data_IF_541100932713
#
_entry.id   IF_541100932713
#
_cell.length_a   1.000
_cell.length_b   1.000
_cell.length_c   1.000
_cell.angle_alpha   90.00
_cell.angle_beta   90.00
_cell.angle_gamma   90.00
#
_symmetry.space_group_name_H-M   'P 1'
#
loop_
_entity.id
_entity.type
_entity.pdbx_description
1 polymer ?
#
# COMPACT_ATOMS: atom_id res chain seq x y z
N UNK A 1 5.60 -1.59 1.82
CA UNK A 1 6.14 -1.73 3.36
C UNK A 1 5.35 -2.95 4.04
N UNK A 2 6.41 -3.89 4.78
CA UNK A 2 5.69 -4.77 5.38
C UNK A 2 6.46 -6.06 5.41
N UNK A 3 5.83 -7.19 5.45
CA UNK A 3 6.82 -8.74 5.66
C UNK A 3 6.73 -9.12 3.79
N UNK A 4 8.09 -9.21 3.75
CA UNK A 4 8.11 -9.94 2.09
C UNK A 4 7.92 -11.62 1.80
N UNK A 5 6.52 -12.01 1.73
CA UNK A 5 5.93 -12.97 2.01
C UNK A 5 4.96 -13.74 0.52
N UNK A 6 4.31 -14.66 0.61
CA UNK A 6 3.62 -15.00 -0.51
C UNK A 6 2.40 -14.23 -0.45
N UNK A 7 2.12 -14.73 1.04
CA UNK A 7 0.53 -14.32 1.19
C UNK A 7 0.42 -12.69 1.48
N UNK A 8 1.32 -12.11 1.29
CA UNK A 8 1.43 -10.52 0.83
C UNK A 8 1.35 -9.76 -0.15
N UNK A 9 1.33 -11.10 -1.18
CA UNK A 9 1.24 -10.46 -2.69
C UNK A 9 2.56 -9.98 -3.40
N UNK A 10 3.48 -10.42 -2.39
CA UNK A 10 5.08 -9.73 -2.85
C UNK A 10 5.44 -10.60 -4.18
N UNK A 11 5.10 -11.88 -4.20
CA UNK A 11 5.35 -12.82 -5.51
C UNK A 11 4.91 -12.11 -7.21
N UNK A 12 3.46 -11.55 -6.85
CA UNK A 12 3.26 -10.94 -7.80
C UNK A 12 3.53 -9.65 -8.12
N UNK A 13 3.92 -8.87 -6.71
CA UNK A 13 4.07 -7.33 -7.45
C UNK A 13 5.69 -8.12 -8.03
N UNK A 14 6.61 -8.79 -7.72
CA UNK A 14 8.02 -8.67 -8.26
C UNK A 14 8.11 -9.30 -9.44
N UNK A 15 6.97 -9.52 -10.35
CA UNK A 15 6.76 -9.85 -11.69
C UNK A 15 6.45 -8.55 -11.84
N UNK A 16 5.05 -7.80 -12.15
CA UNK A 16 5.30 -5.82 -12.52
C UNK A 16 6.15 -5.79 -12.00
N UNK A 17 7.10 -5.44 -11.26
CA UNK A 17 8.31 -4.32 -10.84
C UNK A 17 9.04 -4.95 -11.89
N UNK A 18 9.53 -6.43 -12.66
CA UNK A 18 10.06 -6.52 -13.64
C UNK A 18 9.64 -6.18 -15.26
N UNK A 19 8.34 -6.48 -15.50
CA UNK A 19 7.84 -5.47 -16.66
C UNK A 19 7.80 -4.27 -16.64
N UNK A 20 8.26 -2.92 -15.55
CA UNK A 20 8.23 -1.70 -15.56
C UNK A 20 9.90 -1.42 -15.36
N UNK A 21 10.52 -1.49 -15.82
CA UNK A 21 12.09 -1.33 -15.83
C UNK A 21 11.88 0.21 -15.31
N UNK A 22 11.26 0.99 -15.62
CA UNK A 22 11.49 2.56 -15.52
C UNK A 22 11.04 2.92 -14.49
N UNK A 23 10.13 1.82 -13.84
CA UNK A 23 9.46 2.62 -12.46
C UNK A 23 10.37 2.46 -11.42
N UNK A 24 10.72 3.04 -10.18
CA UNK A 24 11.78 3.36 -9.34
C UNK A 24 10.73 2.22 -8.25
N UNK A 25 10.98 1.11 -7.54
CA UNK A 25 9.96 0.77 -6.26
C UNK A 25 10.82 0.71 -4.96
N UNK A 26 10.48 1.07 -4.20
CA UNK A 26 11.02 1.23 -2.41
C UNK A 26 10.24 0.17 -1.70
N UNK A 27 11.50 -0.94 -1.66
CA UNK A 27 10.80 -1.98 -0.82
C UNK A 27 11.21 -1.68 0.79
N UNK A 28 10.47 -2.08 1.81
CA UNK A 28 10.61 -1.64 3.43
C UNK A 28 10.24 -2.83 3.85
N UNK A 29 11.29 -3.65 4.07
CA UNK A 29 10.97 -4.94 5.34
C UNK A 29 11.76 -6.02 5.11
N UNK A 30 11.43 -7.25 5.81
CA UNK A 30 11.99 -8.54 5.47
C UNK A 30 11.40 -9.45 5.62
N UNK A 31 11.51 -10.57 5.24
CA UNK A 31 10.76 -11.85 4.85
C UNK A 31 11.46 -13.10 3.83
N UNK A 32 10.64 -14.02 4.01
CA UNK A 32 11.45 -15.38 2.66
C UNK A 32 11.68 -14.75 1.61
N UNK A 33 10.90 -13.55 0.77
CA UNK A 33 11.39 -13.34 -0.46
C UNK A 33 12.12 -12.56 -0.24
N UNK A 34 12.92 -12.00 0.77
CA UNK A 34 13.79 -11.25 0.53
C UNK A 34 15.15 -11.33 -0.81
N UNK A 35 15.76 -12.32 -0.79
CA UNK A 35 16.69 -12.66 -1.75
C UNK A 35 16.32 -12.26 -3.56
N UNK A 36 14.90 -12.52 -3.41
CA UNK A 36 14.20 -12.47 -5.14
C UNK A 36 13.80 -10.95 -5.01
N UNK A 37 13.68 -10.48 -3.96
CA UNK A 37 13.33 -8.38 -4.07
C UNK A 37 14.85 -8.22 -4.34
N UNK A 38 15.96 -8.71 -3.78
CA UNK A 38 16.86 -7.68 -3.93
C UNK A 38 17.73 -8.00 -5.41
N UNK A 39 17.08 -9.00 -5.95
CA UNK A 39 17.70 -10.12 -7.61
C UNK A 39 17.38 -8.79 -8.71
N UNK A 40 15.99 -7.57 -8.38
CA UNK A 40 15.53 -6.68 -9.58
C UNK A 40 15.95 -5.59 -9.29
N UNK A 41 16.58 -4.97 -10.43
CA UNK A 41 16.84 -3.32 -10.44
C UNK A 41 16.69 -2.34 -10.34
N UNK A 42 15.37 -2.58 -10.16
CA UNK A 42 14.36 -1.35 -10.33
C UNK A 42 13.54 -1.50 -8.80
N UNK A 43 14.19 -2.11 -8.09
CA UNK A 43 14.02 -2.71 -7.09
C UNK A 43 14.68 -2.10 -5.31
N UNK A 44 14.58 -1.19 -4.80
CA UNK A 44 15.62 -0.38 -3.72
C UNK A 44 14.87 -1.26 -2.45
N UNK A 45 15.50 -2.66 -2.15
CA UNK A 45 15.07 -2.74 -0.60
C UNK A 45 16.08 -1.95 0.27
N UNK A 46 15.49 -1.55 1.25
CA UNK A 46 15.73 -0.69 2.61
C UNK A 46 16.09 -1.43 3.83
N UNK A 47 15.48 -2.28 3.66
CA UNK A 47 15.60 -3.75 4.84
C UNK A 47 14.56 -2.97 5.88
N UNK A 48 13.90 -3.59 7.56
CA UNK A 48 13.31 -3.58 7.98
C UNK A 48 12.87 -2.03 8.68
N UNK A 49 11.56 -0.87 8.09
CA UNK A 49 12.04 0.29 8.92
C UNK A 49 10.91 0.53 9.63
N UNK A 50 10.73 1.30 10.75
CA UNK A 50 10.17 2.11 11.46
C UNK A 50 10.54 3.37 12.38
N UNK A 51 9.37 4.25 12.73
CA UNK A 51 9.47 5.17 13.58
C UNK A 51 9.39 6.34 12.21
N UNK A 52 10.54 7.37 12.56
CA UNK A 52 10.89 8.43 11.20
C UNK A 52 11.26 7.78 10.30
N UNK A 53 12.28 7.18 10.28
CA UNK A 53 12.39 6.75 9.10
C UNK A 53 11.57 5.81 7.82
N UNK A 54 10.44 4.85 8.72
CA UNK A 54 9.47 4.77 7.77
C UNK A 54 8.51 5.97 7.47
N UNK A 55 8.10 6.62 8.13
CA UNK A 55 7.18 7.71 7.86
C UNK A 55 7.76 8.12 6.85
N UNK A 56 9.42 8.75 6.87
CA UNK A 56 9.82 9.66 5.40
C UNK A 56 9.18 9.14 4.49
N UNK A 57 10.20 7.86 4.31
CA UNK A 57 9.79 6.99 2.90
C UNK A 57 8.20 6.82 2.34
N UNK A 58 7.01 6.75 3.43
CA UNK A 58 6.11 6.85 3.00
C UNK A 58 5.56 8.11 2.52
N UNK A 59 6.15 9.11 3.21
CA UNK A 59 5.26 10.48 2.82
C UNK A 59 6.45 10.76 1.52
N UNK A 60 7.21 10.62 1.37
CA UNK A 60 8.53 10.86 -0.32
C UNK A 60 7.36 9.90 -1.48
N UNK A 61 7.03 8.90 -0.98
CA UNK A 61 6.61 7.85 -1.86
C UNK A 61 5.31 8.62 -2.61
N UNK A 62 5.28 8.63 -3.84
CA UNK A 62 4.53 9.03 -4.77
C UNK A 62 2.77 8.14 -4.87
N UNK A 63 3.02 7.05 -4.34
CA UNK A 63 1.80 6.32 -3.93
C UNK A 63 2.42 4.56 -3.21
N UNK A 64 1.27 3.93 -2.26
CA UNK A 64 1.85 2.86 -1.97
C UNK A 64 1.01 1.63 -2.89
N UNK A 65 1.69 0.87 -2.60
CA UNK A 65 1.47 -0.62 -3.03
C UNK A 65 0.84 -1.34 -2.09
N UNK A 66 0.06 -2.00 -1.78
CA UNK A 66 -0.41 -2.93 -0.68
C UNK A 66 -1.32 -4.48 -1.55
N UNK A 67 -0.25 -5.08 -1.87
CA UNK A 67 -0.58 -6.36 -2.89
C UNK A 67 -0.92 -7.26 -2.72
N UNK A 68 -1.73 -7.34 -0.96
CA UNK A 68 -2.13 -8.86 -0.16
C UNK A 68 -2.99 -9.37 -0.77
N UNK A 69 -2.81 -10.73 -1.35
CA UNK A 69 -3.40 -12.35 -1.32
C UNK A 69 -4.12 -12.92 -0.39
N UNK A 70 -4.18 -12.14 0.89
CA UNK A 70 -4.96 -12.34 2.19
C UNK A 70 -5.63 -12.08 2.28
N UNK A 71 -7.05 -12.29 2.57
CA UNK A 71 -7.84 -11.55 3.87
C UNK A 71 -7.28 -11.23 4.87
N UNK A 72 -7.00 -9.87 4.40
CA UNK A 72 -6.72 -8.82 5.48
C UNK A 72 -7.98 -8.64 6.42
N UNK A 73 -7.92 -8.24 7.86
CA UNK A 73 -8.90 -7.57 8.05
C UNK A 73 -9.13 -6.07 8.28
N UNK A 74 -8.11 -5.58 9.19
CA UNK A 74 -8.00 -3.84 9.24
C UNK A 74 -6.03 -3.74 9.09
N UNK A 75 -5.99 -3.84 7.61
CA UNK A 75 -4.28 -3.36 7.56
C UNK A 75 -3.80 -2.34 7.86
N UNK A 76 -2.85 -2.02 8.88
CA UNK A 76 -2.46 -0.65 9.35
C UNK A 76 -1.70 -0.16 8.16
N UNK A 77 -0.96 -0.82 8.04
CA UNK A 77 -0.48 -0.21 6.54
C UNK A 77 -1.00 0.79 5.30
N UNK A 78 -2.11 0.18 5.22
CA UNK A 78 -2.77 1.15 4.11
C UNK A 78 -3.34 2.49 5.07
N UNK A 79 -3.74 2.24 6.52
CA UNK A 79 -4.47 3.50 6.93
C UNK A 79 -2.76 4.52 7.47
N UNK A 80 -2.07 3.80 7.65
CA UNK A 80 -0.63 4.47 7.67
C UNK A 80 -0.29 5.35 6.50
N UNK A 81 -0.30 4.59 5.53
CA UNK A 81 0.15 5.51 4.08
C UNK A 81 -1.01 6.94 4.12
N UNK A 82 -2.24 6.71 3.96
CA UNK A 82 -3.22 7.47 4.04
C UNK A 82 -2.81 8.29 4.91
N UNK A 83 -2.97 7.87 6.61
CA UNK A 83 -2.45 9.27 7.11
C UNK A 83 -1.29 9.88 7.31
N UNK A 84 -0.22 9.73 6.35
CA UNK A 84 1.23 10.33 5.72
C UNK A 84 0.77 11.18 4.72
N UNK A 85 -0.26 11.09 4.49
CA UNK A 85 -0.89 11.34 2.98
C UNK A 85 -0.26 11.05 1.35
N UNK A 86 0.24 9.45 1.46
CA UNK A 86 0.23 8.72 0.28
C UNK A 86 -1.09 8.20 0.15
N UNK A 87 -1.13 7.74 -1.34
CA UNK A 87 -2.55 7.47 -1.95
C UNK A 87 -1.94 5.87 -1.83
N UNK A 88 -3.12 5.42 -2.02
CA UNK A 88 -2.44 3.48 -1.85
C UNK A 88 -3.73 2.81 -3.13
N UNK A 89 -2.67 1.82 -3.78
CA UNK A 89 -3.26 1.00 -4.63
C UNK A 89 -3.10 -0.41 -3.79
N UNK A 90 -4.32 -0.62 -3.66
CA UNK A 90 -4.52 -1.93 -2.70
C UNK A 90 -5.07 -3.06 -3.41
N UNK A 91 -5.04 -4.23 -3.54
CA UNK A 91 -5.54 -5.25 -3.67
C UNK A 91 -6.90 -5.07 -3.25
N UNK A 92 -7.94 -5.91 -4.41
CA UNK A 92 -9.42 -5.92 -3.71
C UNK A 92 -10.18 -7.18 -3.09
N UNK A 93 -9.63 -7.49 -1.87
CA UNK A 93 -9.75 -8.43 -0.75
C UNK A 93 -9.60 -7.82 0.28
N UNK A 94 -10.66 -9.09 1.29
CA UNK A 94 -11.07 -8.47 2.47
C UNK A 94 -11.47 -7.31 3.10
N UNK A 95 -10.73 -6.44 4.34
CA UNK A 95 -11.15 -5.11 4.57
C UNK A 95 -10.30 -4.52 3.84
N UNK A 96 -9.30 -3.97 2.72
CA UNK A 96 -8.53 -3.47 2.30
C UNK A 96 -9.51 -2.59 1.59
N UNK A 97 -10.52 -2.59 0.44
CA UNK A 97 -11.03 -1.97 -0.14
C UNK A 97 -12.33 -1.11 0.47
N UNK A 98 -12.25 -1.16 2.22
CA UNK A 98 -13.16 -0.64 3.19
C UNK A 98 -12.31 0.71 3.12
N UNK A 99 -10.90 0.92 3.47
CA UNK A 99 -10.23 1.41 3.55
C UNK A 99 -9.72 2.82 2.81
N UNK A 100 -10.13 2.21 1.17
CA UNK A 100 -9.43 2.90 0.18
C UNK A 100 -10.59 3.92 -0.66
N UNK A 101 -11.12 4.89 -0.57
CA UNK A 101 -12.13 5.57 -1.41
C UNK A 101 -11.43 5.51 -2.89
N UNK A 102 -11.88 4.60 -3.65
CA UNK A 102 -11.52 4.50 -5.02
C UNK A 102 -12.19 5.43 -5.52
N UNK A 103 -10.66 6.62 -6.69
CA UNK A 103 -11.14 7.74 -7.65
C UNK A 103 -10.52 8.89 -6.30
N UNK A 104 -10.15 8.79 -5.07
CA UNK A 104 -10.18 9.59 -3.93
C UNK A 104 -9.04 9.58 -3.30
N UNK A 105 -8.51 8.45 -2.42
CA UNK A 105 -7.87 8.53 -1.85
C UNK A 105 -6.48 7.21 -2.43
N UNK A 106 -6.91 6.02 -3.21
CA UNK A 106 -6.14 5.40 -4.23
C UNK A 106 -7.00 4.76 -5.25
N UNK A 107 -6.65 3.59 -5.63
CA UNK A 107 -7.10 2.73 -6.32
C UNK A 107 -7.22 1.17 -5.22
N UNK A 108 -8.13 0.36 -6.21
CA UNK A 108 -8.30 -0.98 -6.16
C UNK A 108 -7.59 -1.80 -7.43
N UNK A 109 -6.82 -2.72 -7.17
CA UNK A 109 -6.62 -3.74 -8.50
C UNK A 109 -7.35 -5.25 -7.70
N UNK A 110 -7.54 -6.28 -8.68
CA UNK A 110 -7.94 -7.48 -8.48
C UNK A 110 -6.74 -8.44 -8.12
N UNK A 111 -7.01 -8.86 -6.68
CA UNK A 111 -5.77 -9.89 -5.95
C UNK A 111 -5.54 -10.61 -6.80
N UNK A 112 -4.06 -10.96 -6.55
CA UNK A 112 -3.43 -11.95 -7.42
C UNK A 112 -3.46 -11.46 -8.93
N UNK A 113 -3.94 -10.73 -9.69
CA UNK A 113 -3.89 -10.30 -10.72
C UNK A 113 -2.54 -9.24 -11.41
N UNK A 114 -1.53 -9.93 -11.72
CA UNK A 114 -0.57 -9.23 -11.98
C UNK A 114 -0.69 -7.95 -13.17
N UNK A 115 -1.52 -8.46 -14.07
CA UNK A 115 -1.81 -7.56 -15.65
C UNK A 115 -2.82 -6.74 -14.73
N UNK A 116 -3.99 -6.59 -14.20
CA UNK A 116 -4.71 -5.30 -13.21
C UNK A 116 -3.94 -4.51 -12.63
N UNK A 117 -2.57 -4.83 -11.58
CA UNK A 117 -1.88 -4.37 -11.01
C UNK A 117 -0.65 -3.33 -11.42
N UNK A 118 -0.25 -4.07 -12.90
CA UNK A 118 0.58 -3.34 -13.65
C UNK A 118 -0.22 -2.20 -14.12
N UNK A 119 -1.27 -2.25 -14.95
CA UNK A 119 -2.35 -1.26 -15.52
C UNK A 119 -2.41 0.04 -14.55
N UNK A 120 -2.92 -0.36 -13.12
CA UNK A 120 -2.90 0.54 -12.14
C UNK A 120 -1.41 0.98 -11.81
N UNK A 121 -0.62 0.50 -11.44
CA UNK A 121 0.57 1.16 -11.63
C UNK A 121 1.15 2.04 -12.88
N UNK A 122 1.00 1.41 -13.70
CA UNK A 122 1.44 2.53 -15.30
C UNK A 122 0.75 3.62 -15.15
N UNK A 123 -0.66 3.70 -14.45
CA UNK A 123 -1.92 5.02 -14.37
C UNK A 123 -1.11 6.09 -13.87
N UNK A 124 -0.88 5.36 -12.27
CA UNK A 124 -0.47 6.22 -11.32
C UNK A 124 0.77 6.94 -11.60
N UNK A 125 1.66 5.83 -12.16
CA UNK A 125 2.94 6.69 -12.38
C UNK A 125 2.84 7.78 -13.51
N UNK A 126 2.01 7.30 -14.46
CA UNK A 126 2.24 8.27 -15.68
C UNK A 126 1.29 9.37 -15.21
N UNK A 127 0.96 9.48 -14.16
CA UNK A 127 -0.33 10.52 -13.98
C UNK A 127 -0.01 11.35 -12.61
N UNK A 128 1.07 12.25 -12.71
CA UNK A 128 1.61 12.76 -11.51
C UNK A 128 0.28 13.64 -10.28
N UNK A 129 -0.31 14.08 -11.20
CA UNK A 129 -1.34 15.12 -10.89
C UNK A 129 -2.35 14.93 -10.38
N UNK A 130 -2.84 13.45 -10.69
CA UNK A 130 -3.80 12.17 -10.35
C UNK A 130 -2.90 11.99 -8.54
N UNK A 131 -2.00 11.63 -8.58
CA UNK A 131 -1.53 11.40 -7.05
C UNK A 131 -1.57 12.36 -6.10
N UNK A 132 -1.07 13.55 -6.79
CA UNK A 132 -1.23 14.69 -6.27
C UNK A 132 -2.36 14.64 -5.55
N UNK A 133 -3.32 14.89 -6.43
CA UNK A 133 -5.19 15.26 -5.99
C UNK A 133 -5.14 14.26 -4.84
N UNK A 134 -5.05 12.65 -4.99
CA UNK A 134 -5.23 11.65 -3.78
C UNK A 134 -4.72 11.89 -2.67
N UNK A 135 -3.14 12.23 -2.61
CA UNK A 135 -2.43 12.86 -1.91
C UNK A 135 -3.03 14.23 -0.46
N UNK A 136 -3.59 14.42 -1.28
CA UNK A 136 -4.16 15.89 -1.08
C UNK A 136 -5.79 15.47 0.05
N UNK A 137 -6.45 14.52 -0.79
CA UNK A 137 -7.34 14.24 -0.11
C UNK A 137 -7.08 13.33 1.14
N UNK A 138 -6.18 12.49 0.93
CA UNK A 138 -5.49 11.41 2.38
C UNK A 138 -5.23 12.16 3.37
N UNK A 139 -5.35 13.37 3.24
CA UNK A 139 -5.28 14.53 4.58
C UNK A 139 -6.37 14.47 5.40
N UNK A 140 -7.40 14.88 4.19
CA UNK A 140 -9.03 14.74 5.07
C UNK A 140 -9.25 13.71 5.49
N UNK A 141 -8.57 12.49 5.45
CA UNK A 141 -9.24 10.98 6.00
C UNK A 141 -8.70 11.23 7.85
N UNK A 142 -9.73 11.11 8.54
CA UNK A 142 -9.93 10.93 9.66
C UNK A 142 -9.98 9.13 10.19
N UNK A 143 -8.86 8.45 11.27
CA UNK A 143 -9.69 6.97 11.40
C UNK A 143 -9.64 7.20 12.95
N UNK A 144 -10.74 6.49 13.21
CA UNK A 144 -11.07 6.39 14.61
C UNK A 144 -10.07 6.29 15.74
N UNK A 145 -9.53 7.18 16.99
CA UNK A 145 -8.76 7.24 17.70
C UNK A 145 -9.11 5.91 18.52
N UNK A 146 -8.29 4.97 19.59
CA UNK A 146 -8.53 3.77 20.46
C UNK A 146 -10.14 4.34 21.15
N UNK A 147 -9.98 5.62 22.00
CA UNK A 147 -11.04 5.97 22.62
C UNK A 147 -12.86 5.86 21.58
N UNK A 148 -12.41 6.55 20.31
CA UNK A 148 -13.77 6.61 19.75
C UNK A 148 -13.64 5.38 18.65
N UNK A 149 -13.09 4.85 18.97
CA UNK A 149 -13.39 3.30 18.35
C UNK A 149 -13.91 2.23 19.65
N UNK A 150 -13.66 2.14 21.16
CA UNK A 150 -14.07 1.89 22.07
C UNK A 150 -15.10 2.06 22.43
N UNK A 151 -15.37 3.33 22.31
CA UNK A 151 -17.00 3.97 22.69
C UNK A 151 -18.19 3.73 21.42
N UNK A 152 -17.50 3.26 20.13
CA UNK A 152 -18.36 2.65 18.99
C UNK A 152 -18.63 1.01 19.69
N UNK A 153 -17.68 0.14 19.93
CA UNK A 153 -18.20 -1.21 20.74
C UNK A 153 -18.66 -1.42 21.63
N UNK A 154 -18.93 -0.32 22.36
CA UNK A 154 -19.63 -0.74 23.81
C UNK A 154 -20.75 -0.06 23.28
N UNK A 155 -21.45 0.35 22.30
CA UNK A 155 -22.63 0.90 22.04
C UNK A 155 -23.04 -0.69 21.10
N UNK A 156 -22.44 -1.35 20.92
CA UNK A 156 -22.63 -2.84 20.46
C UNK A 156 -23.37 -4.04 21.48
N UNK A 157 -22.63 -4.04 22.32
CA UNK A 157 -22.31 -4.50 23.82
C UNK A 157 -23.33 -4.17 24.94
N UNK A 158 -24.54 -2.95 24.66
CA UNK A 158 -25.20 -2.01 25.62
C UNK A 158 -26.64 -2.59 24.93
#
# INVERSE_FOLDING_TARGET
FGRFSEEKGIGTLIKVCKELPDVKFIFAGTGPLEETVNGIKNIKNVGFQKGEALEKLIREARFSIYPSEWYENCPFSVMESQMYGTPVLGADIGGIPELIQVGKTGELFESGNAEDLKKKIEKLWGDKKLCEQYSKNCKDISFDTIDEYYEKIMKVYR
#
